data_IF_466445327843
#
_entry.id   IF_466445327843
#
_cell.length_a   1.000
_cell.length_b   1.000
_cell.length_c   1.000
_cell.angle_alpha   90.00
_cell.angle_beta   90.00
_cell.angle_gamma   90.00
#
_symmetry.space_group_name_H-M   'P 1'
#
loop_
_entity.id
_entity.type
_entity.pdbx_description
1 polymer ?
#
# COMPACT_ATOMS: atom_id res chain seq x y z
N UNK A 1 -4.36 94.22 -33.99
CA UNK A 1 -5.95 94.63 -34.03
C UNK A 1 -6.45 94.03 -32.82
N UNK A 2 -6.82 94.67 -31.45
CA UNK A 2 -8.14 94.48 -31.12
C UNK A 2 -8.74 92.87 -30.22
N UNK A 3 -9.39 93.05 -29.10
CA UNK A 3 -9.54 93.55 -27.93
C UNK A 3 -9.81 92.90 -26.90
N UNK A 4 -9.16 93.21 -25.51
CA UNK A 4 -9.95 93.98 -24.60
C UNK A 4 -11.00 93.50 -23.55
N UNK A 5 -10.85 93.90 -22.13
CA UNK A 5 -11.62 93.91 -21.49
C UNK A 5 -11.89 92.64 -20.41
N UNK A 6 -11.62 92.95 -19.03
CA UNK A 6 -11.91 92.75 -17.55
C UNK A 6 -12.92 92.33 -17.40
N UNK A 7 -13.60 92.04 -16.19
CA UNK A 7 -14.51 92.37 -15.38
C UNK A 7 -14.43 91.27 -13.87
N UNK A 8 -14.90 91.79 -12.76
CA UNK A 8 -14.60 91.42 -11.39
C UNK A 8 -16.00 90.36 -11.03
N UNK A 9 -15.62 89.72 -9.66
CA UNK A 9 -16.84 89.20 -8.89
C UNK A 9 -16.93 87.84 -8.85
N UNK A 10 -17.64 87.40 -8.05
CA UNK A 10 -17.31 87.22 -6.14
C UNK A 10 -18.12 85.73 -5.25
N UNK A 11 -17.89 85.69 -4.69
CA UNK A 11 -18.93 85.15 -3.85
C UNK A 11 -18.51 84.25 -2.41
N UNK A 12 -18.18 84.53 -1.27
CA UNK A 12 -18.02 83.95 0.01
C UNK A 12 -19.47 83.58 0.76
N UNK A 13 -20.09 82.38 0.46
CA UNK A 13 -21.27 81.76 1.44
C UNK A 13 -21.11 81.15 1.93
N UNK A 14 -21.08 80.40 2.97
CA UNK A 14 -21.37 78.85 2.91
C UNK A 14 -22.81 78.17 3.47
N UNK A 15 -22.84 77.35 3.22
CA UNK A 15 -24.82 77.21 3.19
C UNK A 15 -24.75 75.86 4.57
N UNK A 16 -25.31 75.78 5.14
CA UNK A 16 -25.58 74.41 6.14
C UNK A 16 -25.72 73.14 5.18
N UNK A 17 -24.65 72.40 6.27
CA UNK A 17 -25.20 70.76 5.64
C UNK A 17 -25.69 70.59 6.81
N UNK A 18 -26.62 69.22 6.25
CA UNK A 18 -27.06 68.39 7.46
C UNK A 18 -26.68 67.20 7.10
N UNK A 19 -26.50 66.42 8.14
CA UNK A 19 -25.73 65.10 8.82
C UNK A 19 -26.75 63.87 8.43
N UNK A 20 -27.15 63.05 7.61
CA UNK A 20 -27.44 62.32 8.01
C UNK A 20 -27.15 60.86 8.68
N UNK A 21 -28.40 60.77 9.61
CA UNK A 21 -28.19 59.59 10.76
C UNK A 21 -27.53 58.34 10.21
N UNK A 22 -26.84 57.90 11.10
CA UNK A 22 -26.10 56.89 11.34
C UNK A 22 -26.85 55.33 11.69
N UNK A 23 -26.65 54.51 9.95
CA UNK A 23 -27.15 53.42 10.44
C UNK A 23 -26.13 52.08 10.23
N UNK A 24 -26.00 51.27 11.23
CA UNK A 24 -24.90 50.42 11.76
C UNK A 24 -24.93 49.24 10.42
N UNK A 25 -23.91 48.67 9.94
CA UNK A 25 -23.78 47.43 9.52
C UNK A 25 -24.62 46.46 9.66
N UNK A 26 -24.99 45.81 8.88
CA UNK A 26 -25.81 44.75 9.01
C UNK A 26 -24.66 43.86 9.88
N UNK A 27 -25.54 42.66 10.47
CA UNK A 27 -24.29 41.40 11.37
C UNK A 27 -23.92 40.25 10.24
N UNK A 28 -22.18 40.20 9.90
CA UNK A 28 -22.04 39.16 9.20
C UNK A 28 -22.49 37.53 9.43
N UNK A 29 -22.36 36.87 8.29
CA UNK A 29 -23.03 35.47 8.51
C UNK A 29 -22.39 34.57 8.77
N UNK A 30 -23.11 33.38 9.68
CA UNK A 30 -23.01 32.61 10.19
C UNK A 30 -21.38 31.85 9.52
N UNK A 31 -20.22 31.28 10.17
CA UNK A 31 -18.77 30.54 9.33
C UNK A 31 -19.75 29.07 9.15
N UNK A 32 -19.62 28.19 8.01
CA UNK A 32 -19.98 27.36 7.62
C UNK A 32 -18.93 26.10 8.17
N UNK A 33 -20.15 25.18 8.31
CA UNK A 33 -19.02 23.92 9.13
C UNK A 33 -18.25 23.23 8.18
N UNK A 34 -16.93 23.05 8.80
CA UNK A 34 -15.57 22.81 8.31
C UNK A 34 -15.78 21.31 8.02
N UNK A 35 -15.12 20.95 6.30
CA UNK A 35 -15.06 19.99 6.09
C UNK A 35 -14.48 18.71 6.94
N UNK A 36 -15.45 17.78 7.23
CA UNK A 36 -15.00 16.26 7.56
C UNK A 36 -13.87 15.67 6.55
N UNK A 37 -12.73 15.89 6.70
CA UNK A 37 -11.45 15.21 5.73
C UNK A 37 -11.39 13.54 6.40
N UNK A 38 -12.55 12.50 5.27
CA UNK A 38 -12.53 11.34 5.22
C UNK A 38 -10.77 10.81 4.26
N UNK A 39 -10.19 10.43 5.50
CA UNK A 39 -8.75 10.00 5.42
C UNK A 39 -9.45 8.71 5.10
N UNK A 40 -9.66 8.44 3.49
CA UNK A 40 -9.71 6.98 2.83
C UNK A 40 -7.79 6.64 2.50
N UNK A 41 -7.26 5.77 3.61
CA UNK A 41 -6.21 4.98 3.76
C UNK A 41 -6.69 4.47 2.83
N UNK A 42 -6.29 4.02 1.27
CA UNK A 42 -6.61 3.11 0.41
C UNK A 42 -5.60 1.74 1.12
N UNK A 43 -6.12 0.94 1.44
CA UNK A 43 -5.46 -0.61 2.33
C UNK A 43 -5.38 -1.35 0.98
N UNK A 44 -4.31 -0.94 0.29
CA UNK A 44 -3.89 -1.67 -0.95
C UNK A 44 -5.07 -3.43 -0.98
N UNK A 45 -5.35 -3.51 -1.95
CA UNK A 45 -6.50 -4.51 -2.23
C UNK A 45 -5.44 -5.95 -2.09
N UNK A 46 -6.23 -6.49 -0.88
CA UNK A 46 -6.01 -8.05 -0.85
C UNK A 46 -5.29 -8.66 -1.85
N UNK A 47 -4.52 -8.92 -1.97
CA UNK A 47 -4.32 -9.72 -2.90
C UNK A 47 -4.89 -11.25 -3.21
N UNK A 48 -5.79 -11.29 -3.76
CA UNK A 48 -6.78 -12.48 -3.83
C UNK A 48 -6.12 -13.63 -4.43
N UNK A 49 -5.26 -14.25 -3.71
CA UNK A 49 -5.08 -15.85 -4.12
C UNK A 49 -5.68 -16.30 -4.61
N UNK A 50 -5.72 -16.65 -5.93
CA UNK A 50 -6.93 -16.98 -6.42
C UNK A 50 -6.11 -18.39 -6.54
N UNK A 51 -5.24 -18.75 -7.36
CA UNK A 51 -4.94 -20.41 -7.60
C UNK A 51 -3.56 -20.71 -7.23
N UNK A 52 -3.22 -21.92 -7.26
CA UNK A 52 -2.25 -22.66 -6.65
C UNK A 52 -0.63 -22.06 -6.83
N UNK A 53 -0.58 -21.65 -8.44
CA UNK A 53 0.01 -20.54 -8.92
C UNK A 53 0.38 -19.63 -8.47
N UNK A 54 -0.24 -18.45 -7.90
CA UNK A 54 -0.31 -17.49 -7.64
C UNK A 54 0.60 -17.28 -5.61
N UNK A 55 -0.14 -18.91 -5.48
CA UNK A 55 0.65 -19.01 -3.90
C UNK A 55 2.26 -19.49 -4.41
N UNK A 56 2.71 -19.75 -5.49
CA UNK A 56 3.81 -20.28 -5.21
C UNK A 56 4.74 -18.77 -6.11
N UNK A 57 4.44 -18.20 -6.91
CA UNK A 57 4.90 -16.97 -6.93
C UNK A 57 5.01 -16.66 -5.80
N UNK A 58 3.94 -16.08 -4.74
CA UNK A 58 4.06 -15.10 -3.77
C UNK A 58 5.33 -15.79 -2.70
N UNK A 59 5.46 -17.22 -2.72
CA UNK A 59 6.40 -17.59 -1.73
C UNK A 59 7.65 -17.68 -2.67
N UNK A 60 7.63 -17.39 -4.10
CA UNK A 60 8.94 -17.05 -4.53
C UNK A 60 9.26 -15.93 -3.97
N UNK A 61 8.51 -14.59 -4.47
CA UNK A 61 9.04 -13.60 -3.85
C UNK A 61 9.30 -13.24 -2.79
N UNK A 62 8.76 -13.31 -1.77
CA UNK A 62 9.23 -13.75 -0.49
C UNK A 62 10.07 -13.72 -0.12
N UNK A 63 10.47 -15.38 -0.52
CA UNK A 63 11.17 -16.27 -0.46
C UNK A 63 12.68 -15.15 -0.70
N UNK A 64 12.56 -14.79 -1.86
CA UNK A 64 14.27 -14.03 -2.55
C UNK A 64 14.01 -12.95 -1.81
N UNK A 65 13.61 -12.51 -0.85
CA UNK A 65 13.66 -11.28 0.33
C UNK A 65 15.19 -11.89 1.28
N UNK A 66 14.39 -13.09 1.72
CA UNK A 66 15.27 -13.87 2.79
C UNK A 66 16.70 -14.69 1.91
N UNK A 67 16.30 -15.12 0.67
CA UNK A 67 17.55 -15.79 -0.01
C UNK A 67 18.22 -15.19 -1.51
N UNK A 68 18.57 -13.55 -0.83
CA UNK A 68 19.15 -12.47 -2.29
C UNK A 68 20.27 -13.37 -3.24
N UNK A 69 21.11 -14.10 -2.37
CA UNK A 69 22.08 -15.24 -2.96
C UNK A 69 21.41 -16.35 -4.21
N UNK A 70 20.31 -16.70 -4.09
CA UNK A 70 19.77 -17.55 -4.90
C UNK A 70 18.63 -17.30 -5.72
N UNK A 71 19.34 -17.22 -7.14
CA UNK A 71 18.92 -16.11 -8.26
C UNK A 71 17.85 -17.74 -9.08
N UNK A 72 17.73 -18.73 -8.53
CA UNK A 72 16.82 -19.70 -9.04
C UNK A 72 15.99 -19.88 -7.56
N UNK A 73 15.24 -19.52 -7.09
CA UNK A 73 14.16 -20.21 -6.05
C UNK A 73 13.20 -21.20 -6.86
N UNK A 74 12.87 -22.17 -6.54
CA UNK A 74 11.54 -23.18 -6.39
C UNK A 74 11.35 -23.75 -5.39
N UNK A 75 9.85 -23.64 -5.61
CA UNK A 75 9.11 -23.79 -4.82
C UNK A 75 8.01 -25.08 -5.07
N UNK A 76 8.00 -26.57 -4.41
CA UNK A 76 7.61 -27.56 -4.56
C UNK A 76 6.88 -27.92 -3.16
N UNK A 77 5.86 -29.12 -3.80
CA UNK A 77 5.32 -29.81 -2.28
C UNK A 77 6.04 -31.47 -2.42
N UNK A 78 6.42 -32.26 -1.34
CA UNK A 78 6.56 -33.04 -0.63
C UNK A 78 5.65 -34.09 -0.25
N UNK A 79 5.40 -35.23 -0.33
CA UNK A 79 4.75 -36.02 0.82
C UNK A 79 5.96 -36.82 1.31
N UNK A 80 5.43 -36.90 2.48
CA UNK A 80 6.18 -37.56 3.45
C UNK A 80 6.36 -39.33 3.29
N UNK A 81 7.06 -40.01 3.48
CA UNK A 81 7.05 -41.65 2.79
C UNK A 81 6.19 -42.24 3.52
N UNK A 82 5.75 -42.03 4.85
CA UNK A 82 4.47 -42.34 5.52
C UNK A 82 3.23 -42.13 4.30
N UNK A 83 3.08 -40.89 3.21
CA UNK A 83 1.86 -41.04 2.97
C UNK A 83 0.53 -40.06 3.51
N UNK A 84 0.96 -40.10 5.02
CA UNK A 84 0.22 -39.16 5.71
C UNK A 84 0.51 -37.68 5.99
N UNK A 85 1.71 -36.89 5.28
CA UNK A 85 1.69 -35.66 5.74
C UNK A 85 2.03 -35.13 4.56
N UNK A 86 1.93 -34.22 3.76
CA UNK A 86 2.31 -32.96 2.76
C UNK A 86 3.16 -31.88 3.69
N UNK A 87 4.13 -31.51 2.88
CA UNK A 87 5.11 -30.77 2.89
C UNK A 87 5.21 -29.54 1.92
N UNK A 88 5.32 -28.37 1.63
CA UNK A 88 5.54 -27.17 0.62
C UNK A 88 7.28 -27.15 1.20
N UNK A 89 7.85 -27.06 0.40
CA UNK A 89 9.68 -26.67 0.36
C UNK A 89 9.98 -25.89 -0.22
N UNK A 90 10.82 -25.12 -0.15
CA UNK A 90 11.50 -23.78 -0.99
C UNK A 90 13.06 -24.50 -1.58
N UNK A 91 13.11 -24.71 -1.96
CA UNK A 91 15.22 -25.38 -3.13
C UNK A 91 15.26 -24.17 -3.86
N UNK A 92 16.91 -24.00 -3.34
CA UNK A 92 17.75 -22.94 -4.45
C UNK A 92 18.43 -23.95 -4.81
N UNK A 93 19.54 -23.21 -5.72
CA UNK A 93 20.52 -24.05 -6.47
C UNK A 93 22.29 -24.24 -5.77
N UNK A 94 22.36 -25.59 -5.33
CA UNK A 94 23.30 -26.05 -4.34
C UNK A 94 25.19 -25.51 -4.50
N UNK A 95 24.76 -25.36 -6.10
CA UNK A 95 26.45 -24.66 -6.56
C UNK A 95 25.47 -24.02 -8.05
N UNK A 96 26.30 -23.02 -8.04
CA UNK A 96 26.20 -22.24 -9.47
C UNK A 96 26.79 -23.09 -10.99
N UNK A 97 28.14 -24.12 -10.52
CA UNK A 97 28.73 -24.35 -11.12
C UNK A 97 28.49 -25.71 -11.63
N UNK A 98 28.33 -26.97 -10.59
CA UNK A 98 28.13 -28.45 -10.85
C UNK A 98 26.86 -28.96 -11.35
N UNK A 99 27.14 -29.41 -12.71
CA UNK A 99 25.81 -29.91 -13.21
C UNK A 99 25.48 -30.91 -12.86
N UNK A 100 25.62 -31.06 -11.64
CA UNK A 100 25.20 -32.94 -10.88
C UNK A 100 24.23 -32.68 -9.76
N UNK A 101 24.28 -31.82 -9.15
CA UNK A 101 22.83 -31.80 -7.86
C UNK A 101 22.51 -30.65 -7.80
N UNK A 102 21.42 -30.21 -8.52
CA UNK A 102 20.75 -28.99 -8.98
C UNK A 102 20.07 -28.54 -7.77
N UNK A 103 19.85 -28.97 -6.65
CA UNK A 103 19.35 -28.00 -5.63
C UNK A 103 19.35 -28.41 -4.22
N UNK A 104 19.57 -27.35 -3.48
CA UNK A 104 19.74 -27.44 -1.74
C UNK A 104 17.99 -26.76 -1.10
N UNK A 105 17.72 -27.46 0.10
CA UNK A 105 16.38 -27.22 0.56
C UNK A 105 17.06 -26.04 1.46
N UNK A 106 16.46 -25.16 1.36
CA UNK A 106 16.71 -23.75 1.83
C UNK A 106 15.49 -23.79 2.93
N UNK A 107 14.05 -24.18 2.61
CA UNK A 107 13.16 -23.61 3.95
C UNK A 107 11.62 -24.88 3.66
N UNK A 108 11.46 -25.52 4.62
CA UNK A 108 10.79 -26.21 4.84
C UNK A 108 9.52 -25.78 5.47
N UNK A 109 8.05 -25.53 5.19
CA UNK A 109 6.77 -25.61 5.14
C UNK A 109 6.45 -26.61 6.59
N UNK A 110 5.48 -26.26 7.25
CA UNK A 110 4.98 -27.11 8.61
C UNK A 110 4.09 -28.37 7.49
N UNK A 111 4.18 -29.56 7.89
CA UNK A 111 3.20 -30.62 7.39
C UNK A 111 2.16 -30.53 8.13
N UNK A 112 1.33 -30.92 6.59
CA UNK A 112 -0.43 -30.88 6.79
C UNK A 112 -0.83 -32.09 7.00
N UNK A 113 -1.64 -32.97 7.35
CA UNK A 113 -1.84 -34.19 7.14
C UNK A 113 -3.74 -34.21 6.53
N UNK A 114 -3.48 -35.74 5.95
CA UNK A 114 -5.10 -35.52 5.93
C UNK A 114 -4.85 -35.61 4.31
N UNK A 115 -4.23 -36.19 3.66
CA UNK A 115 -3.46 -36.02 2.13
C UNK A 115 -3.62 -36.97 0.87
N UNK A 116 -3.82 -37.87 1.66
CA UNK A 116 -4.15 -39.60 1.38
C UNK A 116 -5.80 -39.73 0.95
N UNK A 117 -6.08 -38.85 1.66
CA UNK A 117 -7.60 -38.44 1.46
C UNK A 117 -8.27 -37.65 -0.15
N UNK A 118 -7.31 -36.16 0.60
CA UNK A 118 -7.62 -35.25 -0.42
C UNK A 118 -6.42 -34.40 -0.80
N UNK A 119 -5.43 -35.12 -1.96
CA UNK A 119 -4.22 -34.51 -2.33
C UNK A 119 -4.14 -33.29 -2.74
N UNK A 120 -5.23 -33.08 -3.21
CA UNK A 120 -4.85 -31.24 -3.69
C UNK A 120 -5.07 -30.23 -2.53
N UNK A 121 -6.25 -30.59 -1.96
CA UNK A 121 -6.41 -29.99 -0.73
C UNK A 121 -5.27 -29.78 0.56
N UNK A 122 -4.89 -30.81 0.63
CA UNK A 122 -3.32 -31.16 1.23
C UNK A 122 -2.15 -30.12 1.33
N UNK A 123 -2.25 -30.07 -0.64
CA UNK A 123 -0.90 -29.73 -1.30
C UNK A 123 -1.11 -28.08 -1.07
N UNK A 124 -2.39 -27.42 -1.38
CA UNK A 124 -2.61 -26.13 -1.14
C UNK A 124 -2.67 -25.42 0.28
N UNK A 125 -3.45 -26.37 1.50
CA UNK A 125 -3.09 -26.22 2.60
C UNK A 125 -1.50 -25.85 2.94
N UNK A 126 -0.52 -26.66 2.73
CA UNK A 126 0.51 -26.80 2.97
C UNK A 126 1.70 -25.58 2.34
N UNK A 127 1.20 -25.34 0.94
CA UNK A 127 1.77 -24.11 0.60
C UNK A 127 0.99 -22.95 1.49
N UNK A 128 -0.02 -22.72 1.65
CA UNK A 128 -0.37 -21.50 2.17
C UNK A 128 0.33 -21.80 3.95
N UNK A 129 0.62 -22.70 4.42
CA UNK A 129 1.16 -22.85 5.75
C UNK A 129 2.95 -21.92 5.64
N UNK A 130 3.55 -22.91 4.62
CA UNK A 130 4.53 -22.24 4.25
C UNK A 130 4.99 -20.51 4.05
N UNK A 131 3.70 -20.19 3.49
CA UNK A 131 3.56 -18.45 3.32
C UNK A 131 3.40 -18.00 4.70
N UNK A 132 2.38 -18.34 4.82
CA UNK A 132 1.95 -18.14 6.68
C UNK A 132 3.33 -17.69 7.26
N UNK A 133 4.53 -18.87 7.37
CA UNK A 133 5.36 -19.37 8.24
C UNK A 133 7.01 -17.74 7.22
N UNK A 134 6.54 -18.27 6.41
CA UNK A 134 7.68 -17.00 5.34
C UNK A 134 7.46 -15.66 5.54
N UNK A 135 6.30 -15.10 5.19
CA UNK A 135 5.48 -13.82 5.70
C UNK A 135 6.18 -13.75 7.42
N UNK A 136 6.07 -14.45 8.08
CA UNK A 136 6.43 -14.35 9.23
C UNK A 136 7.86 -13.84 9.70
N UNK A 137 9.04 -14.91 8.56
CA UNK A 137 9.90 -14.54 8.82
C UNK A 137 10.65 -13.07 8.40
N UNK A 138 10.17 -12.92 7.08
CA UNK A 138 10.09 -11.94 6.38
C UNK A 138 10.05 -10.32 7.01
N UNK A 139 8.68 -10.61 7.59
CA UNK A 139 8.40 -9.21 9.20
C UNK A 139 9.42 -9.43 9.90
N UNK A 140 10.04 -10.50 10.65
CA UNK A 140 10.79 -10.23 11.70
C UNK A 140 12.41 -9.37 11.14
N UNK A 141 13.33 -10.14 10.01
CA UNK A 141 14.18 -9.69 9.36
C UNK A 141 13.60 -7.78 8.89
N UNK A 142 12.91 -7.33 8.64
CA UNK A 142 12.34 -5.92 7.99
C UNK A 142 12.30 -5.13 9.14
N UNK A 143 12.11 -5.48 9.85
CA UNK A 143 11.66 -4.77 11.60
C UNK A 143 12.99 -5.30 12.22
N UNK A 144 13.68 -5.80 11.98
CA UNK A 144 15.29 -5.92 12.95
C UNK A 144 16.19 -5.29 12.09
N UNK A 145 16.04 -4.75 10.74
CA UNK A 145 17.57 -3.96 9.90
C UNK A 145 16.74 -3.07 10.16
#
# INVERSE_FOLDING_TARGET
MSASNKSKAPANKAINGYVPAYQAPPEPPAPLPAPKVENKIEVPETVQITTMTDLVERIQENASVLFPASPRLRVTTALAPSGLLCHAVVLGPKNEESKTSRYKLLLKGPGVPGVKHEPGRGRREALIGLLEELERKVGKEMFTA
#
